data_IF_480090658833
#
_entry.id   IF_480090658833
#
_cell.length_a   1.000
_cell.length_b   1.000
_cell.length_c   1.000
_cell.angle_alpha   90.00
_cell.angle_beta   90.00
_cell.angle_gamma   90.00
#
_symmetry.space_group_name_H-M   'P 1'
#
loop_
_entity.id
_entity.type
_entity.pdbx_description
1 polymer ?
#
# COMPACT_ATOMS: atom_id res chain seq x y z
N UNK A 1 -23.05 -14.74 39.33
CA UNK A 1 -24.61 -13.33 39.16
C UNK A 1 -24.24 -12.53 38.00
N UNK A 2 -25.07 -11.71 38.05
CA UNK A 2 -25.37 -10.40 37.09
C UNK A 2 -23.72 -9.93 36.36
N UNK A 3 -23.21 -9.67 37.90
CA UNK A 3 -22.19 -8.73 37.49
C UNK A 3 -20.97 -9.23 36.91
N UNK A 4 -20.65 -10.44 37.35
CA UNK A 4 -19.69 -11.32 36.43
C UNK A 4 -19.90 -12.03 34.98
N UNK A 5 -21.28 -11.84 34.60
CA UNK A 5 -21.79 -11.88 32.68
C UNK A 5 -21.70 -10.82 31.92
N UNK A 6 -21.87 -9.47 32.76
CA UNK A 6 -21.79 -7.83 32.38
C UNK A 6 -20.19 -7.83 32.51
N UNK A 7 -19.20 -8.33 33.42
CA UNK A 7 -17.62 -7.81 33.05
C UNK A 7 -17.10 -9.02 31.75
N UNK A 8 -17.60 -10.18 31.48
CA UNK A 8 -17.14 -10.97 30.84
C UNK A 8 -17.57 -10.30 29.11
N UNK A 9 -18.69 -10.40 28.94
CA UNK A 9 -19.19 -9.34 28.06
C UNK A 9 -18.28 -8.41 27.65
N UNK A 10 -17.74 -7.31 28.49
CA UNK A 10 -16.96 -6.18 27.84
C UNK A 10 -15.83 -6.89 27.74
N UNK A 11 -15.20 -7.51 28.50
CA UNK A 11 -13.63 -8.13 27.90
C UNK A 11 -13.77 -8.75 26.41
N UNK A 12 -14.84 -9.53 26.12
CA UNK A 12 -14.96 -10.04 24.94
C UNK A 12 -14.66 -9.25 23.95
N UNK A 13 -16.06 -7.79 24.34
CA UNK A 13 -16.41 -6.91 23.09
C UNK A 13 -14.63 -6.17 23.00
N UNK A 14 -13.80 -5.93 24.32
CA UNK A 14 -12.67 -5.13 24.00
C UNK A 14 -11.78 -6.09 23.26
N UNK A 15 -11.87 -6.97 23.27
CA UNK A 15 -11.03 -8.30 22.53
C UNK A 15 -11.09 -8.61 20.76
N UNK A 16 -12.19 -8.36 20.92
CA UNK A 16 -12.69 -8.32 19.55
C UNK A 16 -12.79 -6.84 18.49
N UNK A 17 -12.76 -5.79 19.15
CA UNK A 17 -12.15 -4.83 18.80
C UNK A 17 -11.17 -4.57 18.86
N UNK A 18 -10.04 -5.18 19.00
CA UNK A 18 -8.36 -5.33 19.44
C UNK A 18 -7.70 -5.90 18.15
N UNK A 19 -8.69 -7.07 18.08
CA UNK A 19 -8.25 -8.12 16.96
C UNK A 19 -8.54 -7.29 15.38
N UNK A 20 -10.24 -6.67 15.35
CA UNK A 20 -10.73 -6.20 14.32
C UNK A 20 -9.14 -4.66 13.38
N UNK A 21 -8.61 -4.09 14.67
CA UNK A 21 -8.13 -2.90 14.83
C UNK A 21 -6.77 -3.16 14.12
N UNK A 22 -6.21 -4.72 14.45
CA UNK A 22 -4.65 -5.20 13.90
C UNK A 22 -5.25 -5.73 12.66
N UNK A 23 -5.96 -6.28 12.15
CA UNK A 23 -6.02 -6.91 10.82
C UNK A 23 -6.76 -5.52 9.92
N UNK A 24 -7.48 -4.53 10.35
CA UNK A 24 -7.47 -3.29 9.36
C UNK A 24 -6.14 -2.72 9.35
N UNK A 25 -4.99 -2.86 10.30
CA UNK A 25 -3.85 -2.15 10.74
C UNK A 25 -2.73 -2.82 9.54
N UNK A 26 -2.95 -4.05 8.95
CA UNK A 26 -2.24 -5.42 8.46
C UNK A 26 -2.91 -4.89 7.06
N UNK A 27 -3.45 -4.95 7.05
CA UNK A 27 -4.15 -4.65 5.57
C UNK A 27 -3.61 -3.53 4.70
N UNK A 28 -4.15 -2.05 5.72
CA UNK A 28 -3.46 -0.87 5.24
C UNK A 28 -1.93 -0.83 4.79
N UNK A 29 -1.28 -1.66 5.56
CA UNK A 29 0.55 -1.89 5.70
C UNK A 29 0.81 -2.41 4.58
N UNK A 30 0.01 -4.01 4.34
CA UNK A 30 0.13 -4.39 2.99
C UNK A 30 -0.13 -3.80 1.69
N UNK A 31 -0.95 -3.31 1.85
CA UNK A 31 -1.38 -2.30 0.29
C UNK A 31 -0.83 -0.72 0.53
N UNK A 32 -0.41 -0.60 1.26
CA UNK A 32 0.14 0.75 1.14
C UNK A 32 1.93 -0.32 0.61
N UNK A 33 2.48 -1.16 1.33
CA UNK A 33 3.78 -1.77 0.96
C UNK A 33 3.85 -2.46 -0.85
N UNK A 34 2.49 -2.79 -1.27
CA UNK A 34 2.33 -3.07 -2.44
C UNK A 34 2.56 -2.14 -3.33
N UNK A 35 1.81 -0.87 -3.16
CA UNK A 35 1.34 -0.02 -4.05
C UNK A 35 3.17 0.93 -4.01
N UNK A 36 4.27 0.57 -2.87
CA UNK A 36 5.33 1.32 -3.11
C UNK A 36 6.38 0.79 -3.68
N UNK A 37 5.85 -0.80 -3.44
CA UNK A 37 6.81 -1.83 -4.69
C UNK A 37 6.75 -1.34 -6.21
N UNK A 38 5.21 -1.23 -6.55
CA UNK A 38 4.53 -0.92 -7.63
C UNK A 38 5.49 0.49 -8.50
N UNK A 39 5.19 1.34 -7.50
CA UNK A 39 6.06 2.42 -7.65
C UNK A 39 7.26 2.62 -8.17
N UNK A 40 8.08 1.57 -7.27
CA UNK A 40 9.82 1.41 -7.11
C UNK A 40 9.60 0.93 -8.51
N UNK A 41 9.09 -0.16 -8.75
CA UNK A 41 9.26 -1.14 -10.13
C UNK A 41 9.02 -0.25 -11.34
N UNK A 42 8.37 0.76 -11.48
CA UNK A 42 7.94 1.37 -12.37
C UNK A 42 8.73 2.86 -12.57
N UNK A 43 9.55 2.84 -11.27
CA UNK A 43 10.63 4.22 -11.52
C UNK A 43 11.74 3.63 -12.41
N UNK A 44 11.95 1.81 -12.15
CA UNK A 44 13.25 1.72 -12.26
C UNK A 44 12.94 0.91 -13.89
N UNK A 45 11.93 0.28 -14.00
CA UNK A 45 11.71 0.67 -15.60
C UNK A 45 12.07 1.39 -16.26
N UNK A 46 11.29 2.63 -15.74
CA UNK A 46 11.40 4.02 -16.57
C UNK A 46 12.95 4.29 -16.76
N UNK A 47 13.57 4.08 -15.74
CA UNK A 47 15.19 4.51 -15.97
C UNK A 47 15.72 2.97 -17.01
N UNK A 48 15.47 2.14 -16.92
CA UNK A 48 15.56 1.08 -18.19
C UNK A 48 15.56 1.95 -19.14
N UNK A 49 14.00 2.14 -19.82
CA UNK A 49 13.92 2.51 -20.85
C UNK A 49 14.44 3.69 -21.57
N UNK A 50 14.48 4.70 -20.34
CA UNK A 50 14.98 5.59 -20.67
C UNK A 50 16.43 5.76 -21.26
N UNK A 51 17.74 4.99 -20.16
CA UNK A 51 18.52 4.34 -20.81
C UNK A 51 18.71 3.69 -22.51
N UNK A 52 17.42 3.09 -22.95
CA UNK A 52 17.19 2.68 -23.98
C UNK A 52 16.92 3.23 -25.08
N UNK A 53 17.25 4.49 -24.70
CA UNK A 53 16.43 5.77 -25.17
C UNK A 53 15.16 5.85 -26.04
N UNK A 54 14.20 5.38 -25.17
CA UNK A 54 12.43 5.30 -25.21
C UNK A 54 12.34 6.76 -25.20
N UNK A 55 11.08 7.40 -25.68
CA UNK A 55 10.55 8.10 -25.86
C UNK A 55 9.57 8.35 -24.50
N UNK A 56 9.74 10.05 -23.49
CA UNK A 56 8.91 10.05 -22.58
C UNK A 56 7.68 9.63 -22.56
N UNK A 57 6.91 9.69 -24.16
CA UNK A 57 5.51 9.43 -23.74
C UNK A 57 5.51 7.95 -23.96
N UNK A 58 6.10 6.96 -24.24
CA UNK A 58 5.97 5.60 -24.38
C UNK A 58 6.34 5.34 -23.45
N UNK A 59 7.15 5.70 -22.23
CA UNK A 59 7.50 4.93 -20.78
C UNK A 59 5.97 5.98 -20.18
N UNK A 60 5.55 6.97 -20.12
CA UNK A 60 4.08 7.49 -19.52
C UNK A 60 3.24 6.33 -19.66
N UNK A 61 2.96 5.69 -20.92
CA UNK A 61 2.09 4.77 -21.27
C UNK A 61 2.27 3.59 -20.47
N UNK A 62 3.52 2.65 -20.54
CA UNK A 62 3.89 1.88 -19.98
C UNK A 62 3.98 1.86 -18.29
N UNK A 63 4.64 2.80 -17.81
CA UNK A 63 4.58 2.49 -16.43
C UNK A 63 3.36 3.95 -15.82
N UNK A 64 2.59 4.78 -16.05
CA UNK A 64 1.79 5.37 -15.54
C UNK A 64 2.56 6.07 -14.98
N UNK A 65 4.00 6.63 -15.03
CA UNK A 65 4.30 7.94 -14.28
C UNK A 65 4.14 9.48 -14.72
N UNK A 66 4.08 9.91 -14.60
CA UNK A 66 4.04 11.52 -15.14
C UNK A 66 5.32 11.88 -15.90
N UNK A 67 5.10 12.42 -17.55
CA UNK A 67 6.05 12.83 -18.05
C UNK A 67 7.28 13.94 -17.37
N UNK A 68 6.68 14.66 -16.61
CA UNK A 68 7.82 15.17 -15.93
C UNK A 68 8.82 14.30 -15.11
N UNK A 69 8.00 13.26 -14.02
CA UNK A 69 8.48 12.55 -13.14
C UNK A 69 10.00 11.62 -13.85
N UNK A 70 9.49 11.61 -14.94
CA UNK A 70 10.32 10.44 -16.14
C UNK A 70 11.66 11.23 -16.72
N UNK A 71 11.25 12.70 -17.19
CA UNK A 71 12.35 13.41 -17.08
C UNK A 71 12.93 13.98 -16.22
N UNK A 72 12.47 13.62 -15.09
CA UNK A 72 13.93 14.40 -13.99
C UNK A 72 14.39 13.06 -13.74
N UNK A 73 14.39 11.53 -14.16
CA UNK A 73 15.04 10.33 -13.78
C UNK A 73 16.24 9.96 -14.10
#
# INVERSE_FOLDING_TARGET
GREEGRQEGREEGRQEGREEGRQEGRQEGLAEGLEQGKQEKNIENARTMKALNISSEVIHQVTGLAIKDIEEL
#
